data_IF_126924721692
#
_entry.id   IF_126924721692
#
_cell.length_a   1.000
_cell.length_b   1.000
_cell.length_c   1.000
_cell.angle_alpha   90.00
_cell.angle_beta   90.00
_cell.angle_gamma   90.00
#
_symmetry.space_group_name_H-M   'P 1'
#
loop_
_entity.id
_entity.type
_entity.pdbx_description
1 polymer ?
#
# COMPACT_ATOMS: atom_id res chain seq x y z
N UNK A 1 -18.85 13.77 -30.02
CA UNK A 1 -19.30 13.44 -27.97
C UNK A 1 -18.26 11.93 -28.05
N UNK A 2 -16.65 12.36 -28.21
CA UNK A 2 -15.72 11.19 -27.63
C UNK A 2 -15.74 10.54 -26.28
N UNK A 3 -16.73 9.51 -26.17
CA UNK A 3 -16.36 8.56 -25.01
C UNK A 3 -14.45 8.84 -25.06
N UNK A 4 -14.28 9.63 -23.79
CA UNK A 4 -12.77 9.46 -23.15
C UNK A 4 -12.82 7.57 -23.20
N UNK A 5 -11.04 7.28 -23.67
CA UNK A 5 -11.27 5.81 -23.32
C UNK A 5 -11.01 5.35 -22.21
N UNK A 6 -11.81 4.84 -21.45
CA UNK A 6 -11.43 4.24 -19.95
C UNK A 6 -10.06 3.94 -19.80
N UNK A 7 -9.20 4.50 -19.15
CA UNK A 7 -8.07 4.24 -19.00
C UNK A 7 -7.79 2.50 -18.63
N UNK A 8 -8.03 1.73 -19.57
CA UNK A 8 -7.17 0.38 -19.74
C UNK A 8 -6.12 0.45 -19.35
N UNK A 9 -6.23 0.41 -17.62
CA UNK A 9 -4.72 0.47 -17.11
C UNK A 9 -4.47 -0.98 -17.12
N UNK A 10 -3.82 -1.79 -18.11
CA UNK A 10 -3.09 -2.99 -18.53
C UNK A 10 -1.82 -2.98 -18.43
N UNK A 11 -1.45 -1.93 -16.86
CA UNK A 11 -0.03 -2.44 -16.43
C UNK A 11 -0.09 -2.23 -14.87
N UNK A 12 1.04 -2.35 -14.05
CA UNK A 12 1.12 -2.21 -12.73
C UNK A 12 0.96 -0.57 -12.05
N UNK A 13 0.13 -0.57 -10.83
CA UNK A 13 -0.50 0.42 -10.65
C UNK A 13 0.68 1.14 -9.77
N UNK A 14 0.99 2.24 -9.53
CA UNK A 14 1.90 2.92 -8.62
C UNK A 14 1.41 2.99 -7.65
N UNK A 15 1.29 3.23 -6.57
CA UNK A 15 0.41 3.61 -5.42
C UNK A 15 1.29 4.16 -4.10
N UNK A 16 1.04 5.51 -3.55
CA UNK A 16 2.02 6.00 -3.02
C UNK A 16 1.09 6.09 -1.69
N UNK A 17 1.60 5.50 -0.57
CA UNK A 17 0.86 5.03 1.17
C UNK A 17 2.20 5.37 2.13
N UNK A 18 1.62 6.31 2.96
CA UNK A 18 2.25 6.30 4.08
C UNK A 18 2.65 5.38 5.09
N UNK A 19 3.20 4.55 5.07
CA UNK A 19 3.48 3.89 6.48
C UNK A 19 3.70 4.04 7.75
N UNK A 20 2.91 4.22 8.80
CA UNK A 20 2.72 4.32 10.07
C UNK A 20 3.11 2.86 11.27
N UNK A 21 4.21 2.39 11.35
CA UNK A 21 4.98 1.18 12.05
C UNK A 21 4.38 1.78 13.51
N UNK A 22 3.95 0.72 14.53
CA UNK A 22 3.88 0.81 15.81
C UNK A 22 2.41 1.27 16.31
N UNK A 23 1.43 0.63 15.41
CA UNK A 23 0.12 0.95 15.28
C UNK A 23 -0.27 0.08 16.31
N UNK A 24 -1.51 0.50 17.37
CA UNK A 24 -2.30 -0.47 18.47
C UNK A 24 -3.00 -1.91 17.45
N UNK A 25 -3.35 -1.39 16.18
CA UNK A 25 -4.16 -2.50 15.27
C UNK A 25 -3.53 -1.99 13.72
N UNK A 26 -3.91 -3.03 12.22
CA UNK A 26 -4.32 -2.60 11.39
C UNK A 26 -5.35 -1.82 10.55
N UNK A 27 -4.77 -1.18 10.04
CA UNK A 27 -5.77 0.02 10.04
C UNK A 27 -5.62 0.70 8.51
N UNK A 28 -6.28 1.26 7.37
CA UNK A 28 -5.91 1.99 6.58
C UNK A 28 -7.04 3.22 6.79
N UNK A 29 -6.32 4.33 7.03
CA UNK A 29 -6.91 5.44 7.12
C UNK A 29 -6.49 6.70 5.61
N UNK A 30 -7.46 7.20 5.74
CA UNK A 30 -7.48 8.20 4.55
C UNK A 30 -8.05 9.67 5.36
N UNK A 31 -6.86 10.13 5.84
CA UNK A 31 -6.97 11.41 6.46
C UNK A 31 -6.96 12.54 5.10
N UNK A 32 -7.72 13.98 5.52
CA UNK A 32 -8.77 14.54 4.38
C UNK A 32 -7.23 16.22 3.93
N UNK A 33 -6.19 15.15 4.13
CA UNK A 33 -4.83 15.63 3.28
C UNK A 33 -4.96 14.95 1.63
N UNK A 34 -5.83 13.88 1.40
CA UNK A 34 -6.01 13.40 0.17
C UNK A 34 -4.56 12.24 0.50
N UNK A 35 -4.14 11.78 1.27
CA UNK A 35 -2.94 10.50 1.02
C UNK A 35 -3.44 9.39 1.90
N UNK A 36 -2.85 8.80 1.13
CA UNK A 36 -2.97 7.16 1.81
C UNK A 36 -2.10 6.80 3.06
N UNK A 37 -2.77 6.40 3.85
CA UNK A 37 -2.04 6.24 5.20
C UNK A 37 -2.59 4.82 6.02
N UNK A 38 -1.40 3.77 5.90
CA UNK A 38 -0.83 2.47 6.49
C UNK A 38 -0.90 2.27 8.13
N UNK A 39 -1.50 1.90 8.76
CA UNK A 39 -0.90 1.61 10.37
C UNK A 39 -0.91 0.24 10.50
N UNK A 40 0.39 0.30 10.70
CA UNK A 40 1.04 -2.10 11.11
C UNK A 40 1.05 -1.74 12.17
N UNK A 41 1.16 -2.85 13.49
CA UNK A 41 1.78 -3.30 14.36
C UNK A 41 2.87 -3.14 13.93
N UNK A 42 2.85 -4.23 12.95
CA UNK A 42 4.69 -4.70 12.85
C UNK A 42 5.64 -3.69 13.49
N UNK A 43 7.13 -3.96 13.72
CA UNK A 43 8.10 -2.84 14.04
C UNK A 43 8.57 -2.58 12.81
N UNK A 44 9.46 -1.26 13.00
CA UNK A 44 9.81 -0.59 11.86
C UNK A 44 10.88 -0.79 11.02
N UNK A 45 11.56 -2.48 11.42
CA UNK A 45 12.49 -3.46 10.99
C UNK A 45 11.69 -3.28 9.48
N UNK A 46 13.23 -3.17 9.04
CA UNK A 46 12.55 -3.39 6.97
C UNK A 46 11.98 -4.64 6.84
N UNK A 47 12.68 -6.22 7.12
CA UNK A 47 11.92 -7.26 7.22
C UNK A 47 9.85 -7.62 7.36
N UNK A 48 10.06 -7.09 8.61
CA UNK A 48 8.79 -7.42 9.38
C UNK A 48 7.41 -6.18 9.08
N UNK A 49 8.27 -4.63 8.55
CA UNK A 49 6.83 -3.84 8.21
C UNK A 49 6.73 -4.28 6.85
N UNK A 50 7.48 -4.57 6.33
CA UNK A 50 7.36 -4.97 4.23
C UNK A 50 6.82 -6.26 4.34
N UNK A 51 7.12 -7.20 5.29
CA UNK A 51 5.99 -8.72 4.89
C UNK A 51 4.85 -8.39 4.97
N UNK A 52 4.85 -7.06 6.73
CA UNK A 52 3.42 -7.36 7.09
C UNK A 52 2.43 -6.50 6.39
N UNK A 53 3.06 -5.21 5.55
CA UNK A 53 2.49 -4.92 4.65
C UNK A 53 2.13 -5.16 3.25
N UNK A 54 3.18 -6.11 2.89
CA UNK A 54 2.42 -6.86 1.49
C UNK A 54 1.48 -8.00 1.58
N UNK A 55 1.56 -9.07 2.92
CA UNK A 55 0.13 -9.98 3.23
C UNK A 55 -1.46 -8.51 3.51
N UNK A 56 -0.69 -7.27 4.07
CA UNK A 56 -2.11 -6.71 4.78
C UNK A 56 -2.64 -6.50 3.36
N UNK A 57 -2.31 -6.13 2.23
CA UNK A 57 -2.07 -5.09 1.05
C UNK A 57 -3.11 -6.80 -0.24
N UNK A 58 -2.82 -7.82 0.26
CA UNK A 58 -2.87 -8.73 -0.48
C UNK A 58 -4.31 -9.23 -0.31
N UNK A 59 -4.62 -9.09 1.65
CA UNK A 59 -5.71 -9.48 1.65
C UNK A 59 -6.79 -8.62 1.54
N UNK A 60 -6.31 -7.06 1.09
CA UNK A 60 -7.61 -6.08 1.27
C UNK A 60 -7.68 -6.45 -0.47
N UNK A 61 -6.79 -6.33 -1.53
CA UNK A 61 -6.52 -6.20 -3.07
C UNK A 61 -7.12 -7.76 -3.84
N UNK A 62 -7.18 -9.14 -2.65
CA UNK A 62 -6.99 -10.35 -2.99
C UNK A 62 -5.89 -10.66 -3.70
N UNK A 63 -5.03 -9.90 -4.30
CA UNK A 63 -4.10 -10.47 -5.16
C UNK A 63 -2.64 -11.09 -4.57
N UNK A 64 -2.25 -12.22 -5.39
CA UNK A 64 -0.85 -12.56 -4.49
C UNK A 64 0.32 -11.78 -4.61
N UNK A 65 0.85 -12.49 -2.99
CA UNK A 65 2.05 -11.12 -2.73
C UNK A 65 3.26 -11.18 -3.82
N UNK A 66 3.05 -11.91 -4.57
CA UNK A 66 4.25 -12.13 -6.18
C UNK A 66 4.39 -10.80 -6.51
N UNK A 67 2.53 -10.29 -6.92
CA UNK A 67 2.19 -9.24 -7.58
C UNK A 67 2.15 -7.88 -7.11
N UNK A 68 2.55 -7.73 -5.61
CA UNK A 68 2.82 -6.94 -4.78
C UNK A 68 4.53 -6.32 -4.89
N UNK A 69 5.34 -5.41 -5.40
CA UNK A 69 6.02 -4.68 -5.43
C UNK A 69 6.52 -3.44 -4.40
N UNK A 70 7.24 -3.85 -3.54
CA UNK A 70 7.68 -1.94 -2.92
C UNK A 70 8.30 -1.64 -3.55
N UNK A 71 8.17 -0.56 -4.95
CA UNK A 71 9.11 0.20 -5.69
C UNK A 71 9.83 0.94 -4.57
N UNK A 72 9.57 1.84 -3.40
CA UNK A 72 10.28 2.81 -2.68
C UNK A 72 9.70 2.87 -1.53
N UNK A 73 10.73 2.89 -0.59
CA UNK A 73 10.66 3.08 0.63
C UNK A 73 12.01 2.86 1.77
N UNK A 74 13.16 3.93 0.85
CA UNK A 74 14.25 3.93 2.08
C UNK A 74 13.33 5.17 3.11
N UNK A 75 13.37 4.66 4.38
CA UNK A 75 13.02 5.01 5.15
C UNK A 75 14.77 5.97 5.62
N UNK A 76 14.94 7.20 5.83
CA UNK A 76 15.93 7.85 6.24
C UNK A 76 15.22 7.58 7.89
#
# INVERSE_FOLDING_TARGET
MCPLPAPDASGPALLTIRIQPRASRNEVIFPEDGTIKIRLMAPPVDGAANEALVRFLADILNIPKSDIGIVSGHTS
#
